data_IF_224544809123
#
_entry.id   IF_224544809123
#
_cell.length_a   1.000
_cell.length_b   1.000
_cell.length_c   1.000
_cell.angle_alpha   90.00
_cell.angle_beta   90.00
_cell.angle_gamma   90.00
#
_symmetry.space_group_name_H-M   'P 1'
#
loop_
_entity.id
_entity.type
_entity.pdbx_description
1 polymer ?
#
# COMPACT_ATOMS: atom_id res chain seq x y z
N UNK A 1 -9.21 17.17 2.21
CA UNK A 1 -8.44 16.09 1.57
C UNK A 1 -7.65 15.76 2.62
N UNK A 2 -7.26 14.55 2.87
CA UNK A 2 -6.53 13.48 4.08
C UNK A 2 -4.86 13.64 4.24
N UNK A 3 -4.39 14.28 2.62
CA UNK A 3 -3.47 14.99 2.41
C UNK A 3 -3.46 16.14 1.63
N UNK A 4 -2.12 17.38 2.00
CA UNK A 4 -1.81 18.33 1.25
C UNK A 4 -2.30 17.95 -0.21
N UNK A 5 -1.92 17.21 -1.43
CA UNK A 5 -2.15 16.41 -2.49
C UNK A 5 -3.38 16.56 -2.80
N UNK A 6 -4.07 15.47 -1.90
CA UNK A 6 -5.81 15.28 -2.39
C UNK A 6 -6.28 16.75 -2.50
N UNK A 7 -5.83 17.78 -1.51
CA UNK A 7 -6.31 19.13 -1.49
C UNK A 7 -5.93 19.85 -2.66
N UNK A 8 -4.88 19.72 -3.02
CA UNK A 8 -4.96 20.64 -4.21
C UNK A 8 -5.25 19.96 -5.89
N UNK A 9 -5.27 18.48 -5.57
CA UNK A 9 -5.78 17.64 -6.80
C UNK A 9 -7.26 18.63 -6.89
N UNK A 10 -8.07 18.67 -5.65
CA UNK A 10 -9.57 18.78 -5.35
C UNK A 10 -9.83 20.45 -5.98
N UNK A 11 -8.48 21.17 -6.14
CA UNK A 11 -8.09 22.52 -5.92
C UNK A 11 -8.00 23.08 -7.22
N UNK A 12 -7.10 21.88 -8.33
CA UNK A 12 -7.16 21.58 -9.40
C UNK A 12 -8.57 21.70 -10.21
N UNK A 13 -9.06 20.48 -9.80
CA UNK A 13 -10.54 19.91 -10.49
C UNK A 13 -11.71 21.15 -10.22
N UNK A 14 -11.78 21.75 -9.52
CA UNK A 14 -12.37 22.85 -9.18
C UNK A 14 -12.02 24.04 -10.19
N UNK A 15 -11.18 23.92 -10.34
CA UNK A 15 -10.27 25.81 -11.36
C UNK A 15 -10.54 24.72 -12.41
N UNK A 16 -10.59 23.58 -13.32
CA UNK A 16 -11.07 23.35 -14.37
C UNK A 16 -12.50 23.22 -14.83
N UNK A 17 -13.12 23.06 -13.89
CA UNK A 17 -14.86 23.04 -13.92
C UNK A 17 -15.49 24.63 -14.08
N UNK A 18 -14.45 25.22 -13.59
CA UNK A 18 -14.98 27.19 -13.34
C UNK A 18 -15.23 27.00 -11.81
N UNK A 19 -15.33 26.35 -11.09
CA UNK A 19 -15.78 26.70 -9.56
C UNK A 19 -14.83 27.54 -9.32
N UNK A 20 -15.27 29.10 -8.47
CA UNK A 20 -14.72 29.89 -7.77
C UNK A 20 -14.57 29.09 -6.39
N UNK A 21 -13.63 29.37 -5.78
CA UNK A 21 -13.59 28.57 -4.31
C UNK A 21 -13.07 30.25 -3.71
N UNK A 22 -13.83 30.63 -2.47
CA UNK A 22 -13.58 31.42 -1.64
C UNK A 22 -12.87 30.85 -0.04
N UNK A 23 -11.89 31.34 0.42
CA UNK A 23 -10.80 30.75 1.70
C UNK A 23 -11.54 31.84 2.61
N UNK A 24 -12.00 31.55 3.95
CA UNK A 24 -12.66 32.23 4.96
C UNK A 24 -11.31 33.06 6.26
N UNK A 25 -10.51 32.25 5.87
CA UNK A 25 -9.35 32.49 6.87
C UNK A 25 -8.00 32.58 5.61
N UNK A 26 -7.08 33.59 5.22
CA UNK A 26 -6.41 34.03 4.75
C UNK A 26 -6.95 34.34 3.68
N UNK A 27 -7.73 35.04 3.06
CA UNK A 27 -8.23 36.01 2.09
C UNK A 27 -8.23 35.89 0.63
N UNK A 28 -7.62 34.58 0.39
CA UNK A 28 -7.15 34.26 -1.33
C UNK A 28 -8.42 33.61 -2.04
N UNK A 29 -8.69 34.34 -3.09
CA UNK A 29 -9.55 33.69 -4.10
C UNK A 29 -9.25 32.46 -5.32
N UNK A 30 -9.41 31.61 -5.70
CA UNK A 30 -8.94 30.86 -6.86
C UNK A 30 -10.45 31.32 -7.73
N UNK A 31 -10.14 32.55 -8.77
CA UNK A 31 -11.28 33.07 -9.46
C UNK A 31 -10.78 33.34 -10.75
N UNK A 32 -9.73 32.03 -10.95
CA UNK A 32 -9.32 32.01 -12.66
C UNK A 32 -8.77 33.52 -13.08
N UNK A 33 -7.93 34.01 -11.92
CA UNK A 33 -7.22 35.58 -12.19
C UNK A 33 -6.18 34.70 -12.36
N UNK A 34 -4.83 35.27 -12.68
CA UNK A 34 -3.19 35.18 -13.11
C UNK A 34 -2.55 34.76 -11.61
N UNK A 35 -3.45 35.35 -10.97
CA UNK A 35 -2.77 35.14 -9.35
C UNK A 35 -3.43 33.58 -8.89
N UNK A 36 -4.61 33.12 -9.14
CA UNK A 36 -5.10 32.13 -8.38
C UNK A 36 -4.40 30.61 -9.32
N UNK A 37 -4.43 31.27 -10.83
CA UNK A 37 -3.49 30.19 -11.78
C UNK A 37 -2.01 29.80 -10.99
N UNK A 38 -0.88 30.78 -10.83
CA UNK A 38 0.35 30.84 -10.17
C UNK A 38 0.15 29.97 -8.94
N UNK A 39 -1.09 30.28 -7.91
CA UNK A 39 -0.88 29.84 -6.63
C UNK A 39 -1.06 28.42 -6.75
N UNK A 40 -2.05 28.25 -7.82
CA UNK A 40 -2.52 26.61 -8.33
C UNK A 40 -1.13 25.99 -8.36
N UNK A 41 0.20 26.29 -9.24
CA UNK A 41 0.88 26.08 -9.72
C UNK A 41 2.41 25.84 -9.05
N UNK A 42 2.38 26.79 -7.64
CA UNK A 42 3.22 26.85 -6.64
C UNK A 42 2.75 25.25 -5.77
N UNK A 43 1.55 25.62 -5.26
CA UNK A 43 0.76 24.81 -4.78
C UNK A 43 1.12 22.77 -5.31
N UNK A 44 0.85 22.96 -6.33
CA UNK A 44 1.52 21.66 -7.26
C UNK A 44 2.85 21.25 -6.91
N UNK A 45 3.92 22.00 -7.66
CA UNK A 45 5.08 21.78 -7.23
C UNK A 45 5.62 21.59 -5.81
N UNK A 46 5.03 22.45 -4.53
CA UNK A 46 5.25 21.85 -3.18
C UNK A 46 4.65 20.81 -3.04
N UNK A 47 3.29 20.27 -3.55
CA UNK A 47 3.14 18.95 -2.96
C UNK A 47 4.05 18.01 -3.60
N UNK A 48 4.44 18.11 -5.09
CA UNK A 48 5.25 16.63 -5.61
C UNK A 48 6.65 17.04 -4.58
N UNK A 49 7.19 18.31 -4.53
CA UNK A 49 8.10 18.18 -3.43
C UNK A 49 8.23 17.40 -1.99
N UNK A 50 6.90 17.94 -1.38
CA UNK A 50 6.69 17.21 -0.11
C UNK A 50 6.65 15.41 0.06
N UNK A 51 5.88 14.69 -1.44
CA UNK A 51 6.24 13.61 -1.60
C UNK A 51 7.55 12.94 -1.73
N UNK A 52 8.23 13.90 -2.43
CA UNK A 52 10.04 13.45 -2.97
C UNK A 52 10.42 13.37 -1.64
N UNK A 53 10.01 14.78 -0.92
CA UNK A 53 11.47 14.32 0.50
C UNK A 53 10.68 13.33 1.14
N UNK A 54 9.08 12.92 1.78
CA UNK A 54 8.66 11.86 2.43
C UNK A 54 9.48 10.40 1.64
N UNK A 55 9.46 10.23 0.29
CA UNK A 55 9.77 9.11 -0.10
C UNK A 55 11.22 9.28 0.29
N UNK A 56 12.17 10.33 0.15
CA UNK A 56 13.51 10.43 0.54
C UNK A 56 13.85 9.89 1.66
N UNK A 57 13.53 10.22 2.57
CA UNK A 57 13.25 9.74 4.35
C UNK A 57 13.31 9.11 4.20
N UNK A 58 12.02 8.19 3.90
CA UNK A 58 12.01 6.40 4.09
C UNK A 58 12.86 5.28 3.51
N UNK A 59 13.61 6.12 2.36
CA UNK A 59 14.62 5.30 1.72
C UNK A 59 15.68 5.23 2.46
N UNK A 60 16.32 6.72 2.89
CA UNK A 60 17.13 6.92 3.86
C UNK A 60 17.57 6.31 4.77
N UNK A 61 16.42 5.95 5.69
CA UNK A 61 16.38 5.05 6.82
C UNK A 61 16.39 3.81 6.49
N UNK A 62 15.74 3.18 5.17
CA UNK A 62 15.76 1.75 4.78
C UNK A 62 17.56 1.73 4.43
N UNK A 63 18.04 2.03 3.94
CA UNK A 63 19.76 2.63 3.58
C UNK A 63 20.48 2.05 4.66
N UNK A 64 20.32 3.34 5.78
CA UNK A 64 20.84 3.16 6.85
C UNK A 64 20.52 1.89 7.66
N UNK A 65 19.53 1.37 7.88
CA UNK A 65 19.15 -0.16 8.53
C UNK A 65 19.74 -1.09 7.44
N UNK A 66 20.07 -0.99 6.17
CA UNK A 66 20.43 -2.02 5.71
C UNK A 66 22.08 -1.95 5.80
N UNK A 67 22.41 -0.89 5.68
CA UNK A 67 23.66 -0.58 6.01
C UNK A 67 24.53 -1.25 7.55
N UNK A 68 23.34 -1.38 8.66
CA UNK A 68 23.85 -1.76 9.99
C UNK A 68 23.25 -3.41 10.30
N UNK A 69 22.93 -3.88 8.95
CA UNK A 69 22.88 -5.47 9.01
C UNK A 69 21.54 -5.77 9.14
N UNK A 70 20.46 -4.73 9.10
CA UNK A 70 19.15 -5.23 9.53
C UNK A 70 18.62 -5.73 7.97
N UNK A 71 17.98 -7.20 8.06
CA UNK A 71 17.78 -7.30 7.31
C UNK A 71 16.55 -7.19 6.47
N UNK A 72 15.96 -6.22 5.95
CA UNK A 72 14.35 -5.88 5.07
C UNK A 72 13.62 -7.16 4.57
N UNK A 73 12.41 -6.50 4.34
CA UNK A 73 11.54 -7.33 3.89
C UNK A 73 10.84 -8.58 4.42
N UNK A 74 10.52 -9.07 3.32
CA UNK A 74 9.75 -9.98 4.71
C UNK A 74 11.16 -11.28 4.94
N UNK A 75 11.10 -12.04 5.97
CA UNK A 75 11.81 -12.80 6.74
C UNK A 75 12.40 -13.99 5.46
N UNK A 76 13.43 -14.33 5.19
CA UNK A 76 13.81 -15.47 4.48
C UNK A 76 13.09 -17.02 5.18
N UNK A 77 12.78 -18.14 4.66
CA UNK A 77 11.99 -19.23 5.10
C UNK A 77 10.55 -19.28 5.07
N UNK A 78 10.07 -20.47 5.45
CA UNK A 78 8.66 -20.64 5.44
C UNK A 78 7.90 -19.98 6.39
N UNK A 79 8.13 -19.17 7.64
CA UNK A 79 7.14 -18.65 8.50
C UNK A 79 6.99 -20.04 9.46
N UNK A 80 5.93 -19.06 9.79
CA UNK A 80 4.60 -19.75 10.71
C UNK A 80 3.60 -19.52 9.08
N UNK A 81 2.51 -20.54 9.30
CA UNK A 81 1.75 -20.76 8.23
C UNK A 81 0.56 -20.94 9.01
N UNK A 82 -0.34 -20.17 8.38
CA UNK A 82 -1.84 -20.36 9.29
C UNK A 82 -2.14 -21.73 9.40
N UNK A 83 -1.88 -22.75 8.21
CA UNK A 83 -2.37 -23.35 7.89
C UNK A 83 -1.49 -24.78 9.04
N UNK A 84 -0.82 -24.46 9.79
CA UNK A 84 0.22 -25.19 10.57
C UNK A 84 -0.77 -25.52 11.95
N UNK A 85 -2.11 -24.69 12.21
CA UNK A 85 -3.01 -25.46 13.31
C UNK A 85 -3.25 -26.50 12.30
N UNK A 86 -3.91 -26.73 11.15
CA UNK A 86 -4.82 -27.37 10.82
C UNK A 86 -3.93 -28.25 10.48
N UNK A 87 -2.82 -29.11 10.95
CA UNK A 87 -2.02 -29.98 9.93
C UNK A 87 -2.38 -31.74 10.17
N UNK A 88 -3.13 -31.53 11.59
CA UNK A 88 -3.57 -32.97 11.46
C UNK A 88 -4.65 -32.97 10.89
N UNK A 89 -5.93 -32.37 10.36
CA UNK A 89 -7.09 -32.30 9.78
C UNK A 89 -6.55 -32.37 8.30
N UNK A 90 -5.91 -31.77 8.01
CA UNK A 90 -5.13 -31.69 6.35
C UNK A 90 -4.82 -32.80 6.40
N UNK A 91 -3.82 -33.38 7.27
CA UNK A 91 -3.49 -35.04 6.68
C UNK A 91 -4.43 -35.89 6.66
N UNK A 92 -5.78 -36.02 7.46
CA UNK A 92 -6.59 -36.56 7.55
C UNK A 92 -7.27 -36.90 6.55
N UNK A 93 -7.75 -35.41 5.92
CA UNK A 93 -8.26 -34.99 4.62
C UNK A 93 -7.81 -35.27 2.99
N UNK A 94 -6.06 -35.45 3.58
CA UNK A 94 -5.50 -36.06 2.16
C UNK A 94 -5.55 -37.38 2.55
N UNK A 95 -5.46 -38.28 3.16
CA UNK A 95 -5.44 -39.89 3.58
C UNK A 95 -6.61 -40.12 2.95
N UNK A 96 -8.47 -39.58 3.13
CA UNK A 96 -9.12 -39.77 2.96
C UNK A 96 -9.50 -39.33 1.12
N UNK A 97 -8.60 -39.26 0.48
CA UNK A 97 -8.54 -38.76 -0.94
C UNK A 97 -8.93 -37.17 -1.42
N UNK A 98 -9.49 -36.46 -0.49
CA UNK A 98 -9.63 -35.18 -0.58
C UNK A 98 -8.73 -34.45 -1.45
N UNK A 99 -9.58 -33.56 -2.93
CA UNK A 99 -8.74 -32.94 -3.33
C UNK A 99 -8.17 -31.72 -2.85
N UNK A 100 -7.25 -31.42 -3.33
CA UNK A 100 -5.82 -30.38 -2.89
C UNK A 100 -6.93 -28.94 -2.91
N UNK A 101 -7.38 -28.79 -4.44
CA UNK A 101 -8.24 -27.46 -4.44
C UNK A 101 -9.59 -27.43 -3.50
N UNK A 102 -10.01 -28.36 -3.07
CA UNK A 102 -11.02 -28.59 -2.07
C UNK A 102 -10.68 -28.15 -0.82
N UNK A 103 -9.22 -28.69 -0.56
CA UNK A 103 -8.43 -28.26 1.30
C UNK A 103 -7.93 -27.14 0.87
N UNK A 104 -7.75 -26.16 0.14
CA UNK A 104 -7.38 -24.80 -0.44
C UNK A 104 -8.65 -24.12 -0.14
N UNK A 105 -8.97 -24.31 -1.05
CA UNK A 105 -11.03 -23.40 -0.58
C UNK A 105 -11.31 -23.59 0.57
N UNK A 106 -11.40 -24.34 2.11
CA UNK A 106 -11.81 -24.79 3.03
C UNK A 106 -11.05 -23.95 3.81
N UNK A 107 -9.27 -24.00 3.51
CA UNK A 107 -8.76 -22.82 4.77
C UNK A 107 -8.00 -21.59 3.85
N UNK A 108 -9.04 -21.31 3.29
CA UNK A 108 -9.09 -19.90 2.35
C UNK A 108 -7.61 -19.31 1.80
N UNK A 109 -6.81 -20.49 1.80
CA UNK A 109 -5.72 -20.66 1.04
C UNK A 109 -5.47 -21.06 -0.69
N UNK A 110 -4.37 -20.24 -1.26
CA UNK A 110 -3.88 -20.83 -2.62
C UNK A 110 -3.82 -21.95 -2.88
N UNK A 111 -3.71 -22.99 -3.88
CA UNK A 111 -3.54 -24.46 -4.17
C UNK A 111 -1.64 -24.22 -4.32
N UNK A 112 -1.16 -23.22 -4.73
CA UNK A 112 0.09 -22.53 -4.67
C UNK A 112 0.91 -22.84 -3.24
N UNK A 113 0.01 -21.56 -2.34
CA UNK A 113 0.65 -21.74 -1.13
C UNK A 113 0.57 -23.34 -0.26
N UNK A 114 -1.25 -24.25 -0.42
CA UNK A 114 -1.38 -24.98 0.23
C UNK A 114 0.25 -26.36 -0.56
N UNK A 115 0.19 -26.71 -2.01
CA UNK A 115 1.43 -27.10 -2.00
C UNK A 115 2.29 -27.27 -1.18
N UNK A 116 2.85 -25.92 -1.31
CA UNK A 116 4.08 -25.35 -0.68
C UNK A 116 4.31 -25.76 0.33
N UNK A 117 2.96 -25.88 1.12
CA UNK A 117 3.28 -25.83 2.58
C UNK A 117 3.10 -27.96 2.90
N UNK A 118 2.26 -28.43 1.97
CA UNK A 118 2.60 -29.43 2.18
C UNK A 118 4.10 -29.70 1.81
N UNK A 119 4.66 -29.36 0.81
CA UNK A 119 6.05 -29.87 0.67
C UNK A 119 7.10 -29.99 1.81
N UNK A 120 6.82 -29.18 2.08
CA UNK A 120 7.36 -28.32 3.66
C UNK A 120 7.43 -29.31 4.75
N UNK A 121 5.83 -29.98 4.85
CA UNK A 121 5.46 -30.58 5.88
C UNK A 121 5.91 -32.41 5.56
N UNK A 122 6.51 -32.56 4.43
CA UNK A 122 6.40 -33.98 4.39
C UNK A 122 4.88 -34.83 3.53
N UNK A 123 4.35 -34.08 3.49
CA UNK A 123 2.65 -34.34 2.85
C UNK A 123 2.54 -34.57 1.27
#
# INVERSE_FOLDING_TARGET
>A
GRSMLECMEIIAIATQKGIKMYTVKGGWQLDDTIQSKVMAMVFSMVAEIERDLISKRTKEALQTKKANGVKLGRPKGAGKSKLDIYKVEIEALIKNGSTKKFIAKRYGTSESNLFNWLSKNDL
#
